data_IF_785082015454
#
_entry.id   IF_785082015454
#
_cell.length_a   1.000
_cell.length_b   1.000
_cell.length_c   1.000
_cell.angle_alpha   90.00
_cell.angle_beta   90.00
_cell.angle_gamma   90.00
#
_symmetry.space_group_name_H-M   'P 1'
#
loop_
_entity.id
_entity.type
_entity.pdbx_description
1 polymer ?
#
# COMPACT_ATOMS: atom_id res chain seq x y z
N UNK A 1 -10.84 -62.71 8.10
CA UNK A 1 -11.02 -61.44 7.13
C UNK A 1 -10.79 -61.57 5.62
N UNK A 2 -11.78 -61.54 5.07
CA UNK A 2 -12.10 -61.60 3.95
C UNK A 2 -11.31 -60.54 2.83
N UNK A 3 -10.45 -61.33 1.98
CA UNK A 3 -9.37 -60.93 0.81
C UNK A 3 -9.90 -59.69 0.14
N UNK A 4 -11.55 -59.30 -0.21
CA UNK A 4 -12.36 -58.46 -0.43
C UNK A 4 -11.91 -57.31 0.42
N UNK A 5 -12.47 -57.48 1.65
CA UNK A 5 -12.16 -56.27 2.78
C UNK A 5 -11.31 -55.47 2.57
N UNK A 6 -9.47 -56.45 2.40
CA UNK A 6 -8.44 -56.02 2.27
C UNK A 6 -8.02 -55.26 1.54
N UNK A 7 -8.60 -55.58 0.12
CA UNK A 7 -8.99 -54.70 -0.92
C UNK A 7 -9.50 -53.45 -0.89
N UNK A 8 -10.47 -53.25 -0.49
CA UNK A 8 -11.56 -52.13 -0.13
C UNK A 8 -10.57 -51.38 0.23
N UNK A 9 -10.13 -51.29 1.69
CA UNK A 9 -9.47 -50.68 2.21
C UNK A 9 -8.39 -50.15 1.92
N UNK A 10 -7.33 -51.28 0.83
CA UNK A 10 -6.47 -50.81 0.09
C UNK A 10 -6.74 -49.00 -0.69
N UNK A 11 -8.18 -49.34 -0.88
CA UNK A 11 -8.45 -48.67 -1.73
C UNK A 11 -9.21 -47.32 -1.04
N UNK A 12 -9.37 -47.43 -0.08
CA UNK A 12 -10.10 -46.30 0.71
C UNK A 12 -8.78 -45.57 1.17
N UNK A 13 -7.63 -46.25 1.55
CA UNK A 13 -6.32 -45.11 1.70
C UNK A 13 -5.92 -44.84 1.13
N UNK A 14 -5.91 -45.27 -0.44
CA UNK A 14 -4.90 -44.48 -1.46
C UNK A 14 -5.83 -43.28 -2.24
N UNK A 15 -7.08 -43.17 -2.09
CA UNK A 15 -7.55 -42.10 -2.04
C UNK A 15 -8.19 -41.54 -0.91
N UNK A 16 -7.28 -41.67 -0.01
CA UNK A 16 -7.16 -40.57 1.39
C UNK A 16 -6.06 -39.94 1.10
N UNK A 17 -5.04 -40.72 0.75
CA UNK A 17 -3.61 -40.30 0.04
C UNK A 17 -3.84 -39.04 -0.57
N UNK A 18 -4.20 -39.37 -2.04
CA UNK A 18 -4.28 -38.34 -3.06
C UNK A 18 -4.92 -36.99 -2.11
N UNK A 19 -6.03 -37.14 -1.51
CA UNK A 19 -6.93 -35.77 -0.87
C UNK A 19 -5.75 -34.90 -0.04
N UNK A 20 -5.25 -36.16 1.23
CA UNK A 20 -4.13 -35.72 1.92
C UNK A 20 -3.13 -34.73 1.24
N UNK A 21 -2.38 -35.34 0.36
CA UNK A 21 -1.30 -34.77 -0.91
C UNK A 21 -1.58 -33.33 -0.99
N UNK A 22 -3.12 -33.01 -1.90
CA UNK A 22 -3.74 -32.07 -2.58
C UNK A 22 -4.31 -30.90 -1.81
N UNK A 23 -4.61 -31.54 -0.50
CA UNK A 23 -4.78 -30.32 0.86
C UNK A 23 -3.63 -29.57 1.37
N UNK A 24 -2.46 -30.50 1.28
CA UNK A 24 -1.31 -29.88 2.03
C UNK A 24 -0.90 -29.06 0.91
N UNK A 25 -0.78 -29.34 -0.19
CA UNK A 25 -0.38 -28.26 -1.29
C UNK A 25 -1.08 -27.24 -1.34
N UNK A 26 -2.40 -26.87 -1.04
CA UNK A 26 -3.25 -25.76 -0.93
C UNK A 26 -3.08 -25.38 0.65
N UNK A 27 -2.74 -25.41 1.57
CA UNK A 27 -2.61 -25.10 3.08
C UNK A 27 -1.97 -23.42 2.55
N UNK A 28 -2.39 -22.16 2.96
CA UNK A 28 -2.07 -21.33 3.10
C UNK A 28 -0.40 -21.51 3.50
N UNK A 29 0.85 -21.11 3.26
CA UNK A 29 2.43 -21.25 3.94
C UNK A 29 2.69 -20.31 5.57
N UNK A 30 1.62 -19.78 5.58
CA UNK A 30 1.28 -19.27 6.79
C UNK A 30 -0.39 -18.90 7.54
N UNK A 31 -0.46 -19.89 8.09
CA UNK A 31 -2.22 -19.06 8.58
C UNK A 31 -2.34 -18.35 9.94
N UNK A 32 -1.15 -17.72 10.03
CA UNK A 32 -0.99 -16.75 11.63
C UNK A 32 -0.69 -15.51 11.57
N UNK A 33 -0.71 -14.95 10.01
CA UNK A 33 -0.73 -13.66 9.42
C UNK A 33 -1.50 -13.58 8.26
N UNK A 34 -2.40 -12.64 8.35
CA UNK A 34 -3.05 -12.07 7.44
C UNK A 34 -2.81 -11.23 6.33
N UNK A 35 -2.01 -11.35 5.46
CA UNK A 35 -1.49 -10.45 4.18
C UNK A 35 -2.66 -9.49 4.10
N UNK A 36 -1.88 -8.02 3.58
CA UNK A 36 -2.34 -6.87 3.04
C UNK A 36 -2.43 -7.24 1.61
N UNK A 37 -4.14 -6.70 1.69
CA UNK A 37 -4.50 -7.25 0.13
C UNK A 37 -4.75 -5.73 -0.42
N UNK A 38 -4.82 -4.78 -0.11
CA UNK A 38 -4.94 -3.43 -0.21
C UNK A 38 -4.32 -1.96 0.22
N UNK A 39 -3.55 -1.18 -0.20
CA UNK A 39 -3.45 -0.02 0.52
C UNK A 39 -3.55 1.32 -0.11
N UNK A 40 -4.32 2.10 0.30
CA UNK A 40 -5.03 3.17 -0.47
C UNK A 40 -5.10 4.64 0.57
N UNK A 41 -4.96 5.21 0.19
CA UNK A 41 -4.41 7.14 0.00
C UNK A 41 -5.50 7.47 -0.18
N UNK A 42 -6.88 7.82 0.93
CA UNK A 42 -8.24 8.39 0.46
C UNK A 42 -8.36 10.13 -0.21
N UNK A 43 -7.46 10.37 0.82
CA UNK A 43 -7.28 12.02 0.80
C UNK A 43 -6.25 13.07 -0.04
N UNK A 44 -7.20 12.37 -1.42
CA UNK A 44 -6.77 13.35 -2.86
C UNK A 44 -7.76 14.21 -3.35
N UNK A 45 -7.19 15.07 -4.20
CA UNK A 45 -8.58 16.09 -5.18
C UNK A 45 -8.55 15.81 -6.13
N UNK A 46 -7.64 15.25 -6.77
CA UNK A 46 -7.55 14.75 -8.23
C UNK A 46 -7.24 13.35 -8.84
N UNK A 47 -7.41 12.86 -9.60
CA UNK A 47 -6.50 11.93 -10.28
C UNK A 47 -6.06 11.74 -11.97
N UNK A 48 -5.05 11.74 -12.09
CA UNK A 48 -5.04 11.80 -13.97
C UNK A 48 -5.79 10.28 -14.51
N UNK A 49 -5.17 10.34 -15.83
CA UNK A 49 -5.45 9.18 -16.81
C UNK A 49 -4.93 8.36 -16.34
N UNK A 50 -3.68 8.20 -15.69
CA UNK A 50 -2.77 7.03 -15.21
C UNK A 50 -3.19 6.34 -13.79
N UNK A 51 -3.76 6.77 -13.32
CA UNK A 51 -4.50 7.14 -12.19
C UNK A 51 -3.97 7.20 -10.65
N UNK A 52 -2.86 8.51 -11.56
CA UNK A 52 -1.65 9.13 -10.30
C UNK A 52 -2.57 10.07 -9.48
N UNK A 53 -2.52 9.72 -8.12
CA UNK A 53 -3.21 11.42 -6.99
C UNK A 53 -2.60 12.58 -6.80
N UNK A 54 -3.57 13.24 -6.78
CA UNK A 54 -2.79 14.72 -6.74
C UNK A 54 -3.70 15.51 -5.76
N UNK A 55 -2.82 16.15 -4.32
CA UNK A 55 -3.27 17.12 -3.51
C UNK A 55 -2.75 18.25 -3.27
N UNK A 56 -4.08 19.18 -3.75
CA UNK A 56 -3.59 20.89 -2.99
C UNK A 56 -3.41 20.87 -1.71
N UNK A 57 -2.23 20.54 -1.26
CA UNK A 57 -1.38 21.97 0.05
C UNK A 57 -1.65 23.14 -0.01
N UNK A 58 -1.31 24.30 -0.79
CA UNK A 58 -1.27 25.28 -0.81
C UNK A 58 -1.80 26.19 0.13
N UNK A 59 -3.05 25.79 0.35
CA UNK A 59 -3.58 26.27 1.85
C UNK A 59 -3.43 26.01 3.07
N UNK A 60 -2.52 24.60 3.15
CA UNK A 60 -2.59 23.96 4.12
C UNK A 60 -1.07 24.06 5.08
N UNK A 61 0.02 24.08 3.74
CA UNK A 61 1.20 24.42 4.03
C UNK A 61 1.61 25.24 4.35
N UNK A 62 1.91 26.03 5.02
CA UNK A 62 2.46 27.34 5.02
C UNK A 62 4.09 27.34 5.98
N UNK A 63 4.67 28.90 5.61
CA UNK A 63 5.53 28.88 6.19
C UNK A 63 5.67 28.88 7.72
N UNK A 64 4.29 29.10 8.50
CA UNK A 64 4.09 29.24 10.15
C UNK A 64 3.52 27.60 9.97
N UNK A 65 2.98 27.17 8.76
CA UNK A 65 2.57 25.61 8.90
C UNK A 65 2.76 25.01 8.17
N UNK A 66 4.22 24.12 8.66
CA UNK A 66 4.69 23.25 7.48
C UNK A 66 4.91 21.79 7.24
N UNK A 67 3.64 21.21 7.95
CA UNK A 67 3.27 20.18 7.99
C UNK A 67 1.67 19.66 7.52
N UNK A 68 2.06 18.38 6.58
CA UNK A 68 0.64 18.11 5.74
C UNK A 68 0.70 16.44 6.65
N UNK A 69 -0.85 16.14 7.11
CA UNK A 69 -0.85 14.47 7.08
C UNK A 69 -1.40 13.92 5.85
N UNK A 70 -1.12 12.50 5.59
CA UNK A 70 -1.81 11.48 4.46
C UNK A 70 -2.32 10.58 5.61
N UNK A 71 -3.60 10.64 5.61
CA UNK A 71 -4.38 9.61 6.03
C UNK A 71 -4.50 8.10 4.50
N UNK A 72 -3.93 6.67 5.20
CA UNK A 72 -4.08 5.84 4.24
C UNK A 72 -5.13 4.54 4.58
N UNK A 73 -5.39 4.24 4.15
CA UNK A 73 -6.36 2.66 4.58
C UNK A 73 -5.36 1.50 3.71
N UNK A 74 -5.78 0.34 4.84
CA UNK A 74 -5.38 -0.80 4.55
C UNK A 74 -6.54 -2.02 4.56
N UNK A 75 -6.86 -2.75 3.64
CA UNK A 75 -7.53 -3.77 3.68
C UNK A 75 -6.77 -5.22 3.25
N UNK A 76 -7.09 -6.46 4.74
CA UNK A 76 -7.97 -6.14 5.54
C UNK A 76 -7.42 -5.57 6.86
N UNK A 77 -8.44 -4.74 7.38
CA UNK A 77 -7.84 -4.00 8.76
C UNK A 77 -6.66 -4.22 9.44
N UNK A 78 -6.63 -5.52 9.97
CA UNK A 78 -6.28 -6.86 10.50
C UNK A 78 -5.17 -7.04 9.84
N UNK A 79 -4.35 -6.63 8.90
CA UNK A 79 -3.02 -7.54 7.88
C UNK A 79 -1.93 -7.08 8.68
N UNK A 80 -1.40 -7.88 9.15
CA UNK A 80 0.38 -7.76 9.59
C UNK A 80 1.18 -6.66 8.79
N UNK A 81 0.77 -5.79 8.77
CA UNK A 81 1.64 -4.43 7.75
C UNK A 81 2.84 -3.60 8.68
N UNK A 82 4.14 -3.46 7.84
CA UNK A 82 5.16 -2.55 8.16
C UNK A 82 5.34 -1.81 7.41
N UNK A 83 4.29 -0.49 7.48
CA UNK A 83 3.97 1.04 5.82
C UNK A 83 5.48 1.69 6.31
N UNK A 84 6.09 1.87 4.68
CA UNK A 84 6.95 2.69 4.97
C UNK A 84 6.84 3.61 3.90
N UNK A 85 7.17 5.30 4.34
CA UNK A 85 6.72 5.76 3.39
C UNK A 85 8.29 6.83 2.65
N UNK A 86 8.83 7.44 1.43
CA UNK A 86 9.18 7.61 0.49
C UNK A 86 9.33 8.52 -0.35
N UNK A 87 10.16 9.82 -0.23
CA UNK A 87 10.21 10.93 -0.98
C UNK A 87 11.36 11.00 -2.23
N UNK A 88 11.29 11.04 -3.57
CA UNK A 88 12.36 12.00 -4.28
C UNK A 88 12.81 13.09 -4.03
N UNK A 89 11.73 14.10 -3.32
CA UNK A 89 11.94 15.78 -3.19
C UNK A 89 12.66 15.93 -2.10
N UNK A 90 14.16 16.37 -2.57
CA UNK A 90 14.77 17.20 -1.31
C UNK A 90 14.09 18.18 -0.22
N UNK A 91 14.60 18.82 0.97
CA UNK A 91 14.19 19.46 1.64
C UNK A 91 12.47 18.91 1.95
N UNK A 92 12.01 17.23 2.20
CA UNK A 92 10.85 16.69 2.64
C UNK A 92 11.62 15.64 3.86
N UNK A 93 10.64 15.35 4.90
CA UNK A 93 10.70 14.72 6.18
C UNK A 93 9.43 13.71 6.20
N UNK A 94 9.81 12.94 6.09
CA UNK A 94 8.30 11.40 6.35
C UNK A 94 8.40 11.10 7.48
N UNK A 95 7.38 10.76 8.31
CA UNK A 95 7.34 10.09 9.52
C UNK A 95 5.43 10.08 9.54
N UNK A 96 6.19 8.06 9.95
CA UNK A 96 5.22 7.14 9.67
C UNK A 96 4.64 6.84 10.83
N UNK A 97 3.24 7.05 11.28
CA UNK A 97 2.83 6.54 12.11
C UNK A 97 1.46 5.17 12.24
N UNK A 98 2.06 3.79 12.50
CA UNK A 98 1.47 2.73 11.90
C UNK A 98 0.16 2.77 12.95
N UNK A 99 -0.07 2.87 13.95
CA UNK A 99 -1.08 2.75 14.88
C UNK A 99 -1.97 3.77 14.45
N UNK A 100 -1.65 4.85 13.94
CA UNK A 100 -3.04 6.16 13.71
C UNK A 100 -3.18 5.64 12.54
N UNK A 101 -2.77 5.12 11.71
CA UNK A 101 -2.58 4.96 10.07
C UNK A 101 -2.63 6.18 8.96
N UNK A 102 -1.38 6.90 9.86
CA UNK A 102 -1.04 8.36 9.53
C UNK A 102 0.41 8.82 8.79
N UNK A 103 0.56 9.31 8.11
CA UNK A 103 2.03 9.80 7.21
C UNK A 103 2.03 11.22 7.51
N UNK A 104 3.04 12.09 8.62
CA UNK A 104 3.54 13.23 8.61
C UNK A 104 4.19 13.78 7.75
N UNK A 105 4.32 14.60 6.94
CA UNK A 105 5.28 15.23 5.67
C UNK A 105 5.31 16.49 6.15
N UNK A 106 6.73 16.66 6.36
CA UNK A 106 7.23 17.79 7.10
C UNK A 106 8.31 18.48 6.33
N UNK A 107 7.82 19.42 5.62
CA UNK A 107 8.23 20.26 4.38
C UNK A 107 9.29 21.44 4.48
N UNK A 108 10.30 21.22 4.21
CA UNK A 108 11.24 22.70 4.54
C UNK A 108 10.92 24.09 4.02
N UNK A 109 11.13 24.96 4.33
CA UNK A 109 10.85 26.44 4.32
C UNK A 109 11.26 26.26 3.25
N UNK A 110 12.34 26.21 2.54
CA UNK A 110 12.77 26.49 0.86
C UNK A 110 12.08 25.77 -0.01
N UNK A 111 11.42 24.66 0.54
CA UNK A 111 11.13 23.51 -0.82
C UNK A 111 9.33 24.42 -0.80
N UNK A 112 9.20 24.87 0.32
CA UNK A 112 7.48 25.67 0.07
C UNK A 112 7.53 26.91 -0.82
N UNK A 113 8.41 27.81 -0.64
CA UNK A 113 8.85 29.34 -1.12
C UNK A 113 9.14 28.46 -2.55
N UNK A 114 9.58 27.35 -2.97
CA UNK A 114 10.04 27.20 -4.18
C UNK A 114 9.15 26.54 -4.71
N UNK A 115 7.30 26.26 -4.42
CA UNK A 115 6.64 25.72 -4.95
C UNK A 115 6.58 24.27 -5.31
N UNK A 116 7.84 23.68 -4.67
CA UNK A 116 7.86 22.37 -6.21
C UNK A 116 6.94 20.90 -5.90
N UNK A 117 6.40 20.88 -6.64
CA UNK A 117 5.90 19.43 -6.50
C UNK A 117 6.71 18.58 -5.69
N UNK A 118 5.78 17.47 -4.65
CA UNK A 118 6.53 16.41 -4.06
C UNK A 118 5.65 15.14 -4.29
N UNK A 119 6.30 14.30 -4.94
CA UNK A 119 5.88 12.79 -4.82
C UNK A 119 5.97 12.23 -3.75
N UNK A 120 5.11 11.69 -2.95
CA UNK A 120 5.49 10.72 -1.87
C UNK A 120 4.70 9.32 -2.27
N UNK A 121 5.66 8.18 -2.02
CA UNK A 121 5.14 6.77 -2.29
C UNK A 121 4.83 5.92 -0.90
N UNK A 122 3.81 5.52 -0.50
CA UNK A 122 3.94 4.57 0.67
C UNK A 122 3.71 3.36 0.63
N UNK A 123 4.27 2.41 0.91
CA UNK A 123 4.67 1.04 0.53
C UNK A 123 4.52 -0.06 2.15
N UNK A 124 4.04 -1.70 1.54
CA UNK A 124 4.18 -2.34 2.72
C UNK A 124 5.53 -2.86 2.15
N UNK A 125 6.37 -3.43 3.25
CA UNK A 125 7.29 -3.80 3.26
C UNK A 125 7.55 -5.29 3.17
N UNK A 126 6.15 -5.87 3.41
CA UNK A 126 5.86 -7.60 3.44
C UNK A 126 5.17 -7.86 2.06
N UNK A 127 4.12 -7.53 2.03
CA UNK A 127 3.36 -7.35 0.82
C UNK A 127 3.69 -7.09 -0.49
N UNK A 128 4.82 -5.76 -0.08
CA UNK A 128 4.95 -4.89 -1.44
C UNK A 128 4.12 -4.06 -2.09
N UNK A 129 2.77 -4.07 -1.49
CA UNK A 129 2.17 -3.36 -2.19
C UNK A 129 2.29 -1.58 -1.74
N UNK A 130 1.80 -0.94 -2.66
CA UNK A 130 2.00 0.62 -3.05
C UNK A 130 1.47 1.44 -3.37
N UNK A 131 1.07 2.52 -2.45
CA UNK A 131 0.47 3.72 -3.20
C UNK A 131 1.20 5.09 -3.30
N UNK A 132 0.54 5.62 -4.28
CA UNK A 132 1.74 7.02 -4.76
C UNK A 132 0.56 8.22 -4.15
N UNK A 133 1.13 9.39 -4.20
CA UNK A 133 0.42 10.60 -4.01
C UNK A 133 1.25 12.04 -4.24
N UNK A 134 0.97 12.90 -5.38
CA UNK A 134 1.56 14.07 -5.54
C UNK A 134 1.58 15.00 -4.69
N UNK A 135 2.08 15.66 -3.96
CA UNK A 135 1.10 17.03 -3.30
C UNK A 135 1.81 18.43 -4.20
N UNK A 136 0.84 19.23 -4.25
CA UNK A 136 1.30 20.26 -5.26
C UNK A 136 1.27 21.79 -4.60
N UNK A 137 2.11 22.76 -4.81
CA UNK A 137 1.91 23.99 -4.41
C UNK A 137 1.34 25.24 -5.47
N UNK A 138 0.55 24.26 -6.32
CA UNK A 138 0.11 25.46 -7.42
C UNK A 138 -0.48 24.36 -8.33
N UNK A 139 -1.45 24.01 -8.51
CA UNK A 139 -2.31 23.49 -9.72
C UNK A 139 -1.59 23.77 -11.18
N UNK A 140 -1.14 23.19 -11.96
CA UNK A 140 -0.38 23.50 -13.14
C UNK A 140 -1.64 24.17 -13.95
N UNK A 141 -1.87 25.15 -14.41
CA UNK A 141 -2.61 25.97 -15.55
C UNK A 141 -3.00 25.32 -16.73
N UNK A 142 -2.14 24.05 -17.05
CA UNK A 142 -1.92 23.20 -18.59
C UNK A 142 -1.05 21.91 -17.88
N UNK A 143 -1.33 20.69 -17.99
CA UNK A 143 -0.75 19.58 -17.88
C UNK A 143 -0.42 19.35 -19.61
N UNK A 144 0.81 19.93 -19.43
CA UNK A 144 1.47 19.75 -21.34
C UNK A 144 1.60 18.12 -21.35
N UNK A 145 0.59 16.87 -22.04
CA UNK A 145 0.91 16.07 -22.59
C UNK A 145 2.23 16.20 -23.77
N UNK A 146 3.76 15.87 -23.37
CA UNK A 146 3.70 15.94 -25.01
C UNK A 146 3.65 14.65 -26.19
N UNK A 147 2.71 15.51 -27.24
CA UNK A 147 2.19 14.40 -28.05
C UNK A 147 3.59 13.97 -28.88
N UNK A 148 3.76 12.22 -29.28
CA UNK A 148 4.77 11.51 -29.76
C UNK A 148 4.67 11.95 -30.79
#
# INVERSE_FOLDING_TARGET
MNKKVLLILVLVFSLFSVVLIAVWGTLPENPTHIELEDLVIDDFDETNDDGDKFKNITDIVTPEAHIFTIIYQITPENASTEITASTTSSGVNLQVDNDLKRIYVIIALETIAKKKTVTIQIKDKVSQISDEITLWFKTPDTIIIPEI
#
